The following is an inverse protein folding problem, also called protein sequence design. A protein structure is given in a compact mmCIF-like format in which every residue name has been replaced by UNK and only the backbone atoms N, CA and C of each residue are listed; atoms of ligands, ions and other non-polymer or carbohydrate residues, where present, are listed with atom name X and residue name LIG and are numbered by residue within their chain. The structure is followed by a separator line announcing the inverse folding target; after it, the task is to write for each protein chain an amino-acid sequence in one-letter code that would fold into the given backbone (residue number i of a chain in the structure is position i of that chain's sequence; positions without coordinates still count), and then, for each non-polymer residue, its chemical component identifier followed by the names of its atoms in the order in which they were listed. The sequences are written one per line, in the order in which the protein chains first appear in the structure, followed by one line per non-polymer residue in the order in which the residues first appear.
data_IF_389244665247
#
_entry.id   IF_389244665247
#
_cell.length_a   1.000
_cell.length_b   1.000
_cell.length_c   1.000
_cell.angle_alpha   90.00
_cell.angle_beta   90.00
_cell.angle_gamma   90.00
#
_symmetry.space_group_name_H-M   'P 1'
#
loop_
_entity.id
_entity.type
_entity.pdbx_description
1 polymer ?
#
# COMPACT_ATOMS: atom_id res chain seq x y z
N UNK A 1 16.49 4.34 1.17
CA UNK A 1 15.72 4.39 2.63
C UNK A 1 14.64 3.06 2.90
N UNK A 2 15.41 1.98 3.68
CA UNK A 2 14.32 1.01 3.95
C UNK A 2 12.83 1.77 3.86
N UNK A 3 12.34 0.34 4.15
CA UNK A 3 10.68 0.42 3.92
C UNK A 3 10.03 0.10 5.58
N UNK A 4 10.76 0.12 6.77
CA UNK A 4 11.14 0.84 7.75
C UNK A 4 10.46 2.26 8.04
N UNK A 5 11.60 2.85 7.51
CA UNK A 5 11.95 4.29 7.57
C UNK A 5 10.59 5.09 6.99
N UNK A 6 10.16 4.56 6.03
CA UNK A 6 8.52 4.88 5.74
C UNK A 6 7.52 4.35 6.56
N UNK A 7 7.40 3.26 6.93
CA UNK A 7 6.59 3.34 8.30
C UNK A 7 6.47 3.92 9.45
N UNK A 8 7.65 4.11 9.87
CA UNK A 8 8.02 4.83 10.79
C UNK A 8 7.74 7.00 10.71
N UNK A 9 7.91 7.21 9.45
CA UNK A 9 7.68 8.44 8.76
C UNK A 9 6.04 8.43 8.97
N UNK A 10 5.36 7.86 8.63
CA UNK A 10 3.83 7.41 8.47
C UNK A 10 3.37 7.85 10.04
N UNK A 11 3.91 6.76 10.93
CA UNK A 11 3.48 6.73 12.17
C UNK A 11 3.49 7.83 12.80
N UNK A 12 4.68 8.81 12.36
CA UNK A 12 4.81 9.97 13.18
C UNK A 12 4.34 11.07 12.53
N UNK A 13 4.24 10.93 11.67
CA UNK A 13 2.88 12.31 10.45
C UNK A 13 1.45 11.39 11.43
N UNK A 14 0.61 10.87 10.87
CA UNK A 14 -0.30 10.10 11.51
C UNK A 14 -1.03 9.73 12.70
N UNK A 15 -0.20 9.12 13.33
CA UNK A 15 -0.20 8.10 14.69
C UNK A 15 -0.81 6.69 14.51
N UNK A 16 -0.71 6.29 13.06
CA UNK A 16 -1.48 5.20 12.49
C UNK A 16 -0.42 4.01 12.03
N UNK A 17 -0.69 2.99 12.30
CA UNK A 17 0.20 1.58 11.86
C UNK A 17 -0.16 1.35 10.21
N UNK A 18 0.56 0.53 9.53
CA UNK A 18 0.34 0.53 7.70
C UNK A 18 -1.29 -0.52 7.88
N UNK A 19 -1.64 -1.04 9.19
CA UNK A 19 -2.77 -2.12 9.22
C UNK A 19 -4.00 -1.04 9.00
N UNK A 20 -3.77 -0.22 10.35
CA UNK A 20 -4.20 0.76 10.60
C UNK A 20 -5.24 1.22 9.37
N UNK A 21 -4.21 1.76 8.14
CA UNK A 21 -4.92 2.08 7.05
C UNK A 21 -5.71 1.38 6.47
N UNK A 22 -5.14 0.04 6.17
CA UNK A 22 -5.85 -1.23 5.72
C UNK A 22 -7.24 -1.26 6.32
N UNK A 23 -7.47 -1.54 7.22
CA UNK A 23 -8.47 -1.27 8.15
C UNK A 23 -9.46 -0.31 7.82
N UNK A 24 -9.24 0.49 7.83
CA UNK A 24 -9.67 2.51 7.44
C UNK A 24 -10.45 2.21 5.64
N UNK A 25 -9.52 1.54 4.78
CA UNK A 25 -9.67 1.54 3.58
C UNK A 25 -10.89 0.79 3.15
N UNK A 26 -10.80 -0.73 3.83
CA UNK A 26 -11.95 -1.50 3.99
C UNK A 26 -13.09 -1.03 3.98
N UNK A 27 -12.99 -0.53 5.55
CA UNK A 27 -14.03 0.17 6.21
C UNK A 27 -14.85 1.48 5.37
N UNK A 28 -14.04 2.20 4.49
CA UNK A 28 -14.82 2.93 4.03
C UNK A 28 -14.69 2.49 2.49
N UNK A 29 -14.48 1.57 2.25
CA UNK A 29 -14.93 0.76 0.98
C UNK A 29 -14.02 0.92 -0.40
N UNK A 30 -12.91 1.71 -0.25
CA UNK A 30 -12.05 2.58 -1.16
C UNK A 30 -11.09 1.45 -1.44
N UNK A 31 -10.49 -0.04 -1.01
CA UNK A 31 -10.08 -1.00 -1.17
C UNK A 31 -11.07 -1.83 -1.75
N UNK A 32 -11.37 -1.79 -3.26
CA UNK A 32 -11.58 -2.60 -4.33
C UNK A 32 -10.96 -2.93 -5.71
N UNK A 33 -11.21 -4.08 -5.99
CA UNK A 33 -10.86 -4.53 -7.04
C UNK A 33 -10.33 -3.34 -8.52
N UNK A 34 -11.46 -2.84 -8.18
CA UNK A 34 -11.60 -1.51 -9.24
C UNK A 34 -10.91 -0.30 -9.23
N UNK A 35 -10.63 -0.18 -7.69
CA UNK A 35 -9.96 0.99 -6.91
C UNK A 35 -8.48 1.03 -7.85
N UNK A 36 -8.27 2.59 -8.43
CA UNK A 36 -7.08 3.40 -8.70
C UNK A 36 -6.46 3.72 -7.60
N UNK A 37 -5.28 3.46 -7.99
CA UNK A 37 -3.96 4.23 -7.23
C UNK A 37 -4.24 5.53 -6.68
N UNK A 38 -4.78 6.42 -8.09
CA UNK A 38 -5.32 7.82 -7.57
C UNK A 38 -6.53 7.84 -6.91
N UNK A 39 -7.33 7.56 -6.44
CA UNK A 39 -8.65 7.35 -5.64
C UNK A 39 -8.08 7.08 -4.10
N UNK A 40 -7.38 6.33 -3.89
CA UNK A 40 -6.62 5.93 -2.57
C UNK A 40 -5.92 6.36 -2.37
N UNK A 41 -4.83 7.68 -2.94
CA UNK A 41 -3.70 8.19 -2.46
C UNK A 41 -4.98 9.73 -2.29
N UNK A 42 -5.61 9.91 -2.79
CA UNK A 42 -6.45 11.05 -2.87
C UNK A 42 -7.06 10.89 -0.86
N UNK A 43 -7.77 9.73 -1.16
CA UNK A 43 -8.42 9.58 0.51
C UNK A 43 -7.40 9.28 1.21
N UNK A 44 -5.91 8.30 1.45
CA UNK A 44 -5.54 8.58 2.04
C UNK A 44 -4.71 10.10 2.22
N UNK A 45 -4.26 11.45 1.36
CA UNK A 45 -4.02 12.56 1.95
C UNK A 45 -5.09 13.11 2.52
N UNK A 46 -6.60 12.85 2.12
CA UNK A 46 -7.93 13.37 2.72
C UNK A 46 -7.89 12.94 4.45
N UNK A 47 -7.36 11.58 4.73
CA UNK A 47 -7.92 10.53 5.92
C UNK A 47 -6.87 10.77 6.41
N UNK A 48 -5.51 10.84 6.37
CA UNK A 48 -4.43 10.46 6.86
C UNK A 48 -3.15 12.43 6.86
N UNK A 49 -3.83 13.37 6.12
CA UNK A 49 -2.76 14.40 5.67
C UNK A 49 -1.29 13.95 5.11
N UNK A 50 -1.20 12.64 4.90
CA UNK A 50 0.01 12.16 4.12
C UNK A 50 0.29 12.64 3.16
N UNK A 51 1.13 13.07 2.59
CA UNK A 51 1.86 13.58 0.74
C UNK A 51 1.83 12.65 0.01
N UNK A 52 1.96 13.42 -1.42
CA UNK A 52 1.69 12.31 -2.40
C UNK A 52 2.76 11.29 -2.51
N UNK A 53 4.21 11.45 -2.38
CA UNK A 53 5.23 10.50 -2.41
C UNK A 53 4.87 9.35 -1.44
N UNK A 54 4.15 9.83 0.33
CA UNK A 54 4.18 8.52 1.64
C UNK A 54 2.41 7.62 1.05
N UNK A 55 1.28 8.65 0.33
CA UNK A 55 0.36 7.89 0.16
C UNK A 55 0.74 6.93 -1.02
N UNK A 56 1.77 7.62 -2.23
CA UNK A 56 1.93 6.36 -3.18
C UNK A 56 2.85 5.33 -2.71
N UNK A 57 3.95 5.43 -1.70
CA UNK A 57 4.72 4.38 -0.98
C UNK A 57 3.75 3.34 -0.76
N UNK A 58 2.16 3.64 0.24
CA UNK A 58 1.60 2.47 1.09
C UNK A 58 0.64 2.20 0.24
N UNK A 59 -0.01 2.35 -0.85
CA UNK A 59 -0.20 1.84 -2.21
C UNK A 59 0.41 0.86 -2.98
N UNK A 60 1.75 0.85 -2.82
CA UNK A 60 2.54 0.20 -3.90
C UNK A 60 2.91 -1.15 -2.14
N UNK A 61 3.15 -0.02 -1.26
CA UNK A 61 2.81 -1.90 -0.09
C UNK A 61 1.89 -2.42 0.10
N UNK A 62 -0.02 -2.70 -0.40
CA UNK A 62 -0.24 -2.84 -0.07
C UNK A 62 -0.49 -3.87 -1.68
N UNK A 63 -0.44 -3.31 -2.81
CA UNK A 63 -0.06 -3.93 -4.08
C UNK A 63 1.02 -4.90 -3.93
N UNK A 64 2.26 -5.00 -3.34
CA UNK A 64 3.16 -5.84 -2.78
C UNK A 64 2.72 -6.94 -1.60
N UNK A 65 2.12 -6.72 -1.26
CA UNK A 65 1.34 -7.62 0.35
C UNK A 65 0.22 -8.12 0.08
N UNK A 66 -0.20 -8.27 -1.28
CA UNK A 66 -1.42 -8.69 -1.99
C UNK A 66 -2.96 -8.28 -0.85
N UNK A 67 -2.83 -7.09 -0.37
CA UNK A 67 -4.12 -6.59 0.28
C UNK A 67 -5.20 -6.02 -0.54
N UNK A 68 -4.34 -5.63 -1.35
CA UNK A 68 -5.33 -5.03 -2.42
C UNK A 68 -6.06 -5.81 -3.59
N UNK A 69 -6.94 -6.38 -3.45
CA UNK A 69 -7.67 -6.83 -3.97
C UNK A 69 -7.45 -6.95 -5.61
N UNK A 70 -6.69 -7.42 -6.22
CA UNK A 70 -6.44 -7.59 -7.85
C UNK A 70 -7.65 -7.16 -8.63
N UNK A 71 -8.20 -6.44 -9.10
CA UNK A 71 -8.34 -6.42 -10.51
C UNK A 71 -7.79 -7.12 -11.14
N UNK A 72 -8.44 -8.10 -11.85
CA UNK A 72 -8.04 -9.33 -12.85
C UNK A 72 -6.33 -9.28 -13.49
N UNK A 73 -5.62 -8.19 -13.47
CA UNK A 73 -4.47 -7.72 -14.41
C UNK A 73 -3.34 -7.56 -13.65
N UNK A 74 -2.88 -7.87 -12.53
CA UNK A 74 -1.61 -7.23 -12.14
C UNK A 74 -1.11 -8.84 -11.08
N UNK A 75 -0.40 -9.90 -11.97
CA UNK A 75 0.05 -11.53 -11.92
C UNK A 75 1.54 -10.95 -11.91
N UNK A 76 1.96 -9.99 -11.18
CA UNK A 76 3.41 -9.35 -10.87
C UNK A 76 3.94 -9.32 -9.60
N UNK A 77 3.51 -10.74 -9.34
CA UNK A 77 4.73 -11.73 -8.58
C UNK A 77 5.42 -13.11 -8.38
N UNK A 78 5.00 -13.44 -9.40
CA UNK A 78 5.80 -14.66 -9.58
C UNK A 78 7.67 -14.48 -9.60
N UNK A 79 7.87 -13.65 -9.29
CA UNK A 79 9.28 -13.01 -8.79
C UNK A 79 9.98 -12.48 -8.04
N UNK A 80 9.86 -13.22 -6.73
CA UNK A 80 11.03 -13.09 -5.49
C UNK A 80 10.97 -14.60 -5.03
N UNK A 81 11.36 -15.66 -6.47
CA UNK A 81 12.23 -17.07 -5.52
C UNK A 81 12.62 -17.73 -7.00
N UNK A 82 13.41 -17.04 -7.91
CA UNK A 82 14.08 -17.20 -8.49
C UNK A 82 15.96 -16.62 -8.33
N UNK A 83 16.37 -16.64 -7.01
CA UNK A 83 17.33 -15.98 -6.43
C UNK A 83 17.88 -17.31 -5.19
N UNK A 84 17.65 -18.29 -5.47
CA UNK A 84 18.33 -19.04 -5.15
C UNK A 84 18.27 -20.66 -5.52
N UNK A 85 19.67 -21.02 -5.98
CA UNK A 85 19.53 -22.61 -6.81
C UNK A 85 19.31 -23.21 -7.75
N UNK A 86 20.27 -22.67 -8.82
CA UNK A 86 20.89 -23.31 -10.21
C UNK A 86 21.81 -23.03 -10.05
N UNK A 87 23.36 -23.71 -10.04
CA UNK A 87 24.41 -23.67 -10.49
C UNK A 87 25.59 -22.96 -10.42
#
# INVERSE_FOLDING_TARGET
MTFEAYLSNIRAKTGKDPRHFFDEAVTAGVLRPDTKAMEFVSWLKRSSGLGHGHAMAVWESFRRSGWVPAAAGDRRAARTAASKAAK
#
